data_IF_663132963261
#
_entry.id   IF_663132963261
#
_cell.length_a   1.000
_cell.length_b   1.000
_cell.length_c   1.000
_cell.angle_alpha   90.00
_cell.angle_beta   90.00
_cell.angle_gamma   90.00
#
_symmetry.space_group_name_H-M   'P 1'
#
loop_
_entity.id
_entity.type
_entity.pdbx_description
1 polymer ?
#
# COMPACT_ATOMS: atom_id res chain seq x y z
N UNK A 1 -5.72 -29.63 -32.72
CA UNK A 1 -5.52 -28.53 -32.38
C UNK A 1 -6.04 -27.20 -32.70
N UNK A 2 -6.44 -27.15 -34.10
CA UNK A 2 -6.53 -25.66 -34.60
C UNK A 2 -8.20 -25.93 -34.55
N UNK A 3 -9.19 -27.05 -34.60
CA UNK A 3 -10.59 -27.24 -34.20
C UNK A 3 -11.08 -26.55 -32.72
N UNK A 4 -10.20 -27.09 -32.26
CA UNK A 4 -10.17 -27.06 -30.07
C UNK A 4 -10.25 -26.00 -30.25
N UNK A 5 -9.32 -25.39 -30.86
CA UNK A 5 -9.22 -23.44 -30.63
C UNK A 5 -10.09 -22.75 -30.75
N UNK A 6 -10.69 -23.12 -31.84
CA UNK A 6 -11.61 -22.51 -32.99
C UNK A 6 -12.99 -22.86 -31.40
N UNK A 7 -13.50 -23.84 -31.39
CA UNK A 7 -14.19 -24.29 -30.70
C UNK A 7 -14.33 -23.39 -29.16
N UNK A 8 -13.31 -23.17 -28.49
CA UNK A 8 -12.75 -22.26 -27.63
C UNK A 8 -12.95 -20.70 -27.63
N UNK A 9 -13.35 -20.34 -29.02
CA UNK A 9 -12.93 -19.08 -29.31
C UNK A 9 -14.28 -18.94 -29.75
N UNK A 10 -15.17 -19.43 -29.86
CA UNK A 10 -16.42 -18.91 -30.34
C UNK A 10 -17.13 -19.08 -28.91
N UNK A 11 -17.08 -20.00 -27.75
CA UNK A 11 -17.93 -20.05 -26.14
C UNK A 11 -16.78 -19.10 -25.41
N UNK A 12 -16.31 -18.30 -26.20
CA UNK A 12 -15.36 -17.35 -25.88
C UNK A 12 -16.29 -15.52 -26.33
N UNK A 13 -16.34 -15.78 -27.49
CA UNK A 13 -17.47 -14.60 -28.57
C UNK A 13 -18.64 -15.25 -27.93
N UNK A 14 -19.71 -16.23 -27.20
CA UNK A 14 -21.07 -16.14 -26.72
C UNK A 14 -21.05 -15.18 -25.66
N UNK A 15 -20.02 -15.64 -24.50
CA UNK A 15 -19.97 -15.13 -22.85
C UNK A 15 -19.43 -13.93 -22.98
N UNK A 16 -18.64 -13.03 -24.04
CA UNK A 16 -18.62 -11.72 -23.91
C UNK A 16 -19.86 -11.23 -24.81
N UNK A 17 -20.47 -11.52 -25.81
CA UNK A 17 -22.07 -11.07 -26.24
C UNK A 17 -22.99 -11.14 -24.57
N UNK A 18 -22.86 -11.98 -24.14
CA UNK A 18 -23.94 -12.36 -22.90
C UNK A 18 -23.83 -11.22 -21.82
N UNK A 19 -22.20 -10.89 -21.81
CA UNK A 19 -21.53 -10.15 -20.56
C UNK A 19 -22.11 -8.31 -21.42
N UNK A 20 -22.11 -8.13 -22.13
CA UNK A 20 -22.54 -7.05 -22.90
C UNK A 20 -23.96 -6.57 -23.08
N UNK A 21 -24.80 -7.72 -22.77
CA UNK A 21 -25.99 -7.60 -23.06
C UNK A 21 -26.37 -6.99 -21.39
N UNK A 22 -25.93 -8.01 -20.41
CA UNK A 22 -26.06 -7.75 -18.89
C UNK A 22 -25.57 -6.76 -18.80
N UNK A 23 -24.49 -5.55 -19.04
CA UNK A 23 -24.32 -4.38 -19.25
C UNK A 23 -25.06 -3.61 -19.56
N UNK A 24 -25.93 -3.64 -20.77
CA UNK A 24 -26.97 -2.91 -21.34
C UNK A 24 -28.19 -2.65 -20.13
N UNK A 25 -28.55 -3.99 -19.81
CA UNK A 25 -29.67 -4.16 -18.94
C UNK A 25 -29.61 -3.59 -17.36
N UNK A 26 -28.23 -3.44 -17.04
CA UNK A 26 -28.15 -2.57 -15.89
C UNK A 26 -28.08 -1.40 -16.13
N UNK A 27 -27.79 -0.30 -17.53
CA UNK A 27 -27.71 0.59 -17.58
C UNK A 27 -29.29 1.25 -17.82
N UNK A 28 -29.82 0.55 -18.39
CA UNK A 28 -31.41 0.61 -18.69
C UNK A 28 -31.89 0.81 -17.23
N UNK A 29 -31.59 0.25 -16.06
CA UNK A 29 -32.06 0.05 -14.91
C UNK A 29 -31.51 1.34 -14.40
N UNK A 30 -30.32 1.63 -14.70
CA UNK A 30 -29.77 2.88 -13.76
C UNK A 30 -30.65 4.71 -14.72
N UNK A 31 -30.95 4.14 -15.81
CA UNK A 31 -31.83 5.14 -16.61
C UNK A 31 -33.33 5.16 -15.56
N UNK A 32 -33.59 4.11 -15.38
CA UNK A 32 -34.96 3.66 -14.84
C UNK A 32 -35.07 4.70 -13.43
N UNK A 33 -34.13 4.13 -12.66
CA UNK A 33 -33.65 4.46 -11.26
C UNK A 33 -33.64 5.99 -11.55
N UNK A 34 -32.86 6.60 -12.27
CA UNK A 34 -32.31 8.52 -12.55
C UNK A 34 -33.74 8.83 -12.55
N UNK A 35 -34.92 8.49 -13.67
CA UNK A 35 -35.93 9.33 -13.98
C UNK A 35 -36.93 8.88 -12.68
N UNK A 36 -36.90 8.00 -11.92
CA UNK A 36 -37.79 7.61 -10.92
C UNK A 36 -37.52 8.78 -9.68
N UNK A 37 -36.00 8.39 -9.31
CA UNK A 37 -35.44 9.43 -8.08
C UNK A 37 -35.74 10.71 -8.50
N UNK A 38 -35.73 11.25 -10.04
CA UNK A 38 -36.16 12.55 -9.81
C UNK A 38 -37.06 13.13 -9.51
N UNK A 39 -38.38 12.44 -9.74
CA UNK A 39 -39.79 12.80 -9.24
C UNK A 39 -39.89 12.38 -7.61
N UNK A 40 -39.00 11.73 -6.77
CA UNK A 40 -39.19 11.81 -5.72
C UNK A 40 -39.13 13.28 -4.94
N UNK A 41 -40.19 13.74 -4.24
CA UNK A 41 -40.27 15.06 -3.55
C UNK A 41 -38.98 14.90 -2.11
N UNK A 42 -38.11 15.04 -2.74
CA UNK A 42 -36.67 14.96 -2.03
C UNK A 42 -36.80 16.72 -1.29
N UNK A 43 -37.10 17.20 0.00
CA UNK A 43 -36.28 18.63 0.17
C UNK A 43 -34.92 18.83 0.51
N UNK A 44 -34.00 19.05 -0.41
CA UNK A 44 -32.81 19.12 -1.02
C UNK A 44 -32.60 20.85 -0.45
N UNK A 45 -33.64 21.29 0.12
CA UNK A 45 -33.34 22.78 0.42
C UNK A 45 -32.78 23.17 1.97
N UNK A 46 -32.43 21.77 2.81
CA UNK A 46 -31.58 21.32 4.05
C UNK A 46 -29.95 21.03 3.81
N UNK A 47 -29.43 20.94 2.34
CA UNK A 47 -28.54 20.03 2.12
C UNK A 47 -27.51 21.29 1.58
N UNK A 48 -27.49 22.38 2.36
CA UNK A 48 -26.44 23.28 1.57
C UNK A 48 -25.01 23.14 1.93
N UNK A 49 -24.55 22.30 3.56
CA UNK A 49 -23.40 22.46 3.55
C UNK A 49 -22.92 20.83 2.84
N UNK A 50 -21.53 20.91 2.68
CA UNK A 50 -20.95 19.58 2.54
C UNK A 50 -21.02 18.38 3.79
N UNK A 51 -21.45 18.86 5.15
CA UNK A 51 -21.48 18.10 6.34
C UNK A 51 -22.81 17.27 6.13
N UNK A 52 -23.92 17.96 6.18
CA UNK A 52 -25.40 17.88 5.90
C UNK A 52 -25.42 16.62 4.60
N UNK A 53 -24.64 16.85 3.84
CA UNK A 53 -24.86 15.54 2.37
C UNK A 53 -23.66 14.84 2.98
N UNK A 54 -23.16 14.60 3.96
CA UNK A 54 -22.19 13.51 4.19
C UNK A 54 -22.87 12.45 4.97
N UNK A 55 -24.31 13.54 6.06
CA UNK A 55 -24.96 12.85 6.95
C UNK A 55 -25.92 12.77 6.03
N UNK A 56 -26.71 13.08 4.83
CA UNK A 56 -27.92 12.26 3.93
C UNK A 56 -27.01 11.10 3.58
N UNK A 57 -25.85 11.33 2.85
CA UNK A 57 -25.32 10.34 2.04
C UNK A 57 -25.25 8.72 2.79
N UNK A 58 -24.48 9.27 4.18
CA UNK A 58 -24.46 7.64 5.28
C UNK A 58 -25.56 7.26 5.49
N UNK A 59 -26.70 7.67 5.55
CA UNK A 59 -28.25 7.27 5.85
C UNK A 59 -28.11 6.57 4.61
N UNK A 60 -28.27 6.91 3.44
CA UNK A 60 -28.84 6.24 2.13
C UNK A 60 -27.79 4.82 1.90
N UNK A 61 -26.32 5.07 2.32
CA UNK A 61 -25.91 3.89 2.04
C UNK A 61 -26.17 2.76 2.79
N UNK A 62 -26.81 3.14 3.87
CA UNK A 62 -27.71 1.75 4.71
C UNK A 62 -28.56 0.96 3.43
N UNK A 63 -28.87 1.62 3.04
CA UNK A 63 -29.65 0.85 1.19
C UNK A 63 -28.56 0.26 0.99
N UNK A 64 -27.11 0.86 0.41
CA UNK A 64 -26.35 0.51 -0.31
C UNK A 64 -25.51 -1.14 0.44
N UNK A 65 -25.76 -0.94 1.58
CA UNK A 65 -25.12 -2.49 2.08
C UNK A 65 -26.19 -3.71 2.08
N UNK A 66 -27.43 -3.75 1.82
CA UNK A 66 -28.28 -4.66 1.81
C UNK A 66 -27.67 -5.91 0.98
N UNK A 67 -27.46 -5.43 -0.21
CA UNK A 67 -26.92 -6.59 -1.35
C UNK A 67 -25.86 -7.01 -0.75
N UNK A 68 -24.94 -6.38 0.34
CA UNK A 68 -23.53 -7.31 1.25
C UNK A 68 -24.16 -8.22 2.34
N UNK A 69 -25.20 -7.52 2.96
CA UNK A 69 -25.97 -8.54 3.81
C UNK A 69 -26.41 -9.81 3.40
N UNK A 70 -27.00 -9.42 2.51
CA UNK A 70 -27.47 -10.90 1.53
C UNK A 70 -26.57 -11.90 1.43
N UNK A 71 -25.70 -10.63 0.60
CA UNK A 71 -24.39 -12.62 0.52
C UNK A 71 -24.05 -12.91 1.58
N UNK A 72 -23.96 -12.45 2.76
CA UNK A 72 -23.00 -13.18 3.95
C UNK A 72 -24.31 -13.94 4.48
N UNK A 73 -25.57 -13.60 4.18
CA UNK A 73 -26.54 -14.64 4.53
C UNK A 73 -26.68 -15.86 3.57
N UNK A 74 -26.51 -15.56 2.39
CA UNK A 74 -26.17 -16.55 1.54
C UNK A 74 -24.93 -18.09 1.91
N UNK A 75 -23.45 -17.28 2.29
CA UNK A 75 -22.58 -17.97 2.71
C UNK A 75 -23.21 -18.70 3.76
N UNK A 76 -24.02 -17.98 5.35
CA UNK A 76 -24.09 -18.67 6.05
C UNK A 76 -25.24 -20.38 5.96
N UNK A 77 -25.92 -19.61 4.69
CA UNK A 77 -27.47 -20.55 4.80
C UNK A 77 -26.20 -21.69 4.26
N UNK A 78 -25.39 -21.57 3.01
CA UNK A 78 -24.83 -22.64 2.78
C UNK A 78 -24.14 -23.37 3.39
N UNK A 79 -23.56 -23.07 4.21
CA UNK A 79 -22.35 -23.25 5.79
C UNK A 79 -23.96 -24.01 6.66
N UNK A 80 -24.63 -23.75 6.80
CA UNK A 80 -25.50 -23.83 7.98
C UNK A 80 -26.43 -25.41 7.69
N UNK A 81 -26.31 -25.16 6.27
CA UNK A 81 -27.33 -26.32 5.40
C UNK A 81 -26.81 -27.23 5.02
N UNK A 82 -25.16 -27.59 4.47
CA UNK A 82 -24.33 -28.04 3.82
C UNK A 82 -23.25 -29.11 5.40
N UNK A 83 -22.22 -29.61 4.38
CA UNK A 83 -20.92 -30.44 5.37
C UNK A 83 -20.04 -29.36 5.01
N UNK A 84 -20.11 -28.00 4.67
CA UNK A 84 -19.11 -27.47 4.68
C UNK A 84 -19.32 -25.81 6.15
N UNK A 85 -19.93 -26.45 7.44
CA UNK A 85 -20.29 -26.27 8.66
C UNK A 85 -18.87 -25.72 9.24
N UNK A 86 -17.98 -27.17 9.19
CA UNK A 86 -16.87 -27.22 9.81
C UNK A 86 -15.68 -26.15 8.48
N UNK A 87 -14.93 -25.52 8.75
CA UNK A 87 -14.08 -24.60 7.44
C UNK A 87 -12.91 -25.42 7.41
N UNK A 88 -12.16 -26.07 8.71
CA UNK A 88 -11.28 -26.61 8.79
C UNK A 88 -10.97 -27.88 8.42
N UNK A 89 -12.00 -28.94 8.24
CA UNK A 89 -12.09 -30.05 7.95
C UNK A 89 -12.17 -30.35 6.37
N UNK A 90 -12.17 -29.11 5.43
CA UNK A 90 -11.52 -28.96 4.15
C UNK A 90 -12.57 -29.60 2.99
N UNK A 91 -12.94 -30.83 3.51
CA UNK A 91 -14.32 -31.31 2.93
C UNK A 91 -15.79 -30.04 2.70
N UNK A 92 -15.79 -30.39 1.54
CA UNK A 92 -16.72 -29.46 1.18
C UNK A 92 -16.77 -27.99 0.93
N UNK A 93 -15.82 -27.25 1.20
CA UNK A 93 -15.12 -25.72 0.82
C UNK A 93 -15.39 -25.32 -0.34
N UNK A 94 -15.65 -26.25 -1.66
CA UNK A 94 -15.79 -25.65 -2.81
C UNK A 94 -17.22 -25.73 -2.77
N UNK A 95 -18.21 -26.14 -1.68
CA UNK A 95 -19.91 -25.80 -1.94
C UNK A 95 -19.88 -24.38 -1.58
N UNK A 96 -18.81 -23.53 -0.44
CA UNK A 96 -18.78 -21.81 -0.12
C UNK A 96 -18.63 -21.00 -0.98
N UNK A 97 -17.88 -21.52 -2.28
CA UNK A 97 -16.65 -20.71 -3.10
C UNK A 97 -17.55 -20.09 -3.92
N UNK A 98 -18.34 -19.92 -4.26
CA UNK A 98 -19.10 -19.29 -5.45
C UNK A 98 -19.67 -17.82 -4.31
N UNK A 99 -20.45 -18.70 -3.25
CA UNK A 99 -21.16 -17.47 -2.22
C UNK A 99 -19.97 -16.56 -1.95
N UNK A 100 -18.86 -17.08 -1.25
CA UNK A 100 -17.83 -16.40 -0.80
C UNK A 100 -17.01 -15.40 -2.11
N UNK A 101 -17.24 -15.87 -3.47
CA UNK A 101 -16.57 -14.91 -4.03
C UNK A 101 -17.54 -13.45 -4.50
N UNK A 102 -18.86 -14.27 -4.52
CA UNK A 102 -20.19 -12.92 -4.52
C UNK A 102 -19.96 -11.97 -3.49
N UNK A 103 -19.53 -12.28 -2.25
CA UNK A 103 -19.50 -11.10 -1.12
C UNK A 103 -18.12 -10.61 -1.28
N UNK A 104 -17.18 -11.63 -1.28
CA UNK A 104 -16.16 -10.43 -2.02
C UNK A 104 -16.11 -9.16 -2.85
N UNK A 105 -16.20 -9.74 -4.23
CA UNK A 105 -16.57 -8.79 -5.23
C UNK A 105 -17.77 -7.58 -4.78
N UNK A 106 -19.26 -8.27 -4.08
CA UNK A 106 -20.04 -7.03 -3.78
C UNK A 106 -19.27 -6.37 -2.49
N UNK A 107 -18.42 -6.60 -1.81
CA UNK A 107 -17.93 -5.78 -0.82
C UNK A 107 -16.86 -4.70 -1.04
N UNK A 108 -15.55 -5.26 -2.62
CA UNK A 108 -15.56 -4.30 -3.04
C UNK A 108 -15.74 -3.62 -4.13
N UNK A 109 -16.72 -3.75 -4.55
CA UNK A 109 -17.91 -2.50 -5.32
C UNK A 109 -18.58 -1.63 -4.46
N UNK A 110 -19.18 -2.29 -3.19
CA UNK A 110 -19.35 -1.16 -1.60
C UNK A 110 -18.59 -0.29 -1.91
N UNK A 111 -17.35 -0.62 -1.65
CA UNK A 111 -16.27 0.16 -1.20
C UNK A 111 -16.13 1.07 -2.05
N UNK A 112 -15.68 1.41 -3.54
CA UNK A 112 -15.72 2.26 -4.58
C UNK A 112 -16.82 3.39 -4.35
N UNK A 113 -18.13 2.65 -4.35
CA UNK A 113 -19.32 2.85 -4.34
C UNK A 113 -19.35 4.01 -3.47
N UNK A 114 -19.22 3.68 -1.97
CA UNK A 114 -18.93 4.20 -1.26
C UNK A 114 -18.68 5.29 -0.62
N UNK A 115 -16.86 5.02 -1.22
CA UNK A 115 -16.40 6.40 -1.07
C UNK A 115 -16.30 7.63 -1.99
N UNK A 116 -16.48 6.73 -3.48
CA UNK A 116 -17.27 7.71 -4.70
C UNK A 116 -18.49 8.49 -4.14
N UNK A 117 -19.08 7.95 -3.80
CA UNK A 117 -20.36 8.87 -2.71
C UNK A 117 -19.74 10.13 -2.29
N UNK A 118 -19.18 9.88 -1.12
CA UNK A 118 -18.46 10.93 -0.15
C UNK A 118 -17.72 11.80 -0.86
N UNK A 119 -17.06 11.07 -1.81
CA UNK A 119 -16.25 12.46 -1.93
C UNK A 119 -17.00 13.38 -3.03
N UNK A 120 -17.87 12.96 -3.98
CA UNK A 120 -19.12 13.44 -4.86
C UNK A 120 -19.65 14.63 -3.76
N UNK A 121 -19.98 14.33 -2.48
CA UNK A 121 -20.77 14.93 -2.07
C UNK A 121 -20.20 16.20 -1.14
N UNK A 122 -18.85 15.83 -1.57
CA UNK A 122 -18.11 17.62 -1.02
C UNK A 122 -17.31 18.39 -2.14
N UNK A 123 -18.23 18.04 -3.00
CA UNK A 123 -18.04 18.37 -4.37
C UNK A 123 -18.74 19.36 -5.50
N UNK A 124 -20.68 18.97 -4.92
CA UNK A 124 -21.53 19.40 -5.32
C UNK A 124 -22.10 20.75 -5.72
N UNK A 125 -21.31 21.93 -5.03
CA UNK A 125 -21.51 23.07 -4.67
C UNK A 125 -20.44 24.14 -5.86
N UNK A 126 -19.09 23.50 -6.24
CA UNK A 126 -18.13 24.25 -6.50
C UNK A 126 -18.68 23.96 -8.29
N UNK A 127 -19.04 25.24 -8.49
CA UNK A 127 -19.19 25.72 -10.01
C UNK A 127 -17.75 24.97 -10.94
N UNK A 128 -16.59 24.70 -10.68
CA UNK A 128 -15.88 23.45 -11.61
C UNK A 128 -14.77 23.22 -10.63
N UNK A 129 -14.53 21.49 -11.50
CA UNK A 129 -13.93 20.64 -11.12
C UNK A 129 -12.83 20.67 -11.17
N UNK A 130 -12.36 22.16 -11.24
CA UNK A 130 -10.49 22.19 -11.80
C UNK A 130 -9.77 22.79 -10.91
N UNK A 131 -10.54 22.90 -9.43
CA UNK A 131 -9.48 22.98 -8.07
C UNK A 131 -9.16 22.08 -7.38
N UNK A 132 -8.99 20.72 -7.91
CA UNK A 132 -9.75 19.17 -7.61
C UNK A 132 -8.22 19.50 -5.99
N UNK A 133 -8.46 19.50 -5.21
CA UNK A 133 -7.50 18.79 -3.91
C UNK A 133 -6.71 19.90 -3.26
N UNK A 134 -7.60 21.27 -2.51
CA UNK A 134 -6.76 22.33 -1.29
C UNK A 134 -5.57 21.81 -1.18
N UNK A 135 -4.43 22.32 -1.26
CA UNK A 135 -3.51 22.24 -0.10
C UNK A 135 -3.67 23.07 1.53
N UNK A 136 -4.30 23.62 0.98
CA UNK A 136 -4.56 24.80 2.41
C UNK A 136 -5.54 23.87 3.66
N UNK A 137 -4.69 24.15 4.62
CA UNK A 137 -5.16 23.47 5.77
C UNK A 137 -5.08 24.43 6.76
N UNK A 138 -4.65 25.89 6.93
CA UNK A 138 -5.11 26.16 7.98
C UNK A 138 -6.19 27.16 8.49
N UNK A 139 -7.06 27.31 7.51
CA UNK A 139 -9.14 27.29 7.76
C UNK A 139 -9.46 26.04 8.48
N UNK A 140 -9.13 24.70 8.45
CA UNK A 140 -9.61 23.74 9.15
C UNK A 140 -9.54 23.15 10.51
N UNK A 141 -10.08 24.04 11.13
CA UNK A 141 -10.16 24.14 12.90
C UNK A 141 -11.62 23.03 13.34
N UNK A 142 -12.64 23.03 12.71
CA UNK A 142 -13.51 22.01 13.03
C UNK A 142 -12.89 20.82 12.58
N UNK A 143 -13.47 19.81 13.22
CA UNK A 143 -13.17 18.14 13.02
C UNK A 143 -14.06 17.82 12.02
N UNK A 144 -15.26 18.39 11.62
CA UNK A 144 -15.91 17.75 10.54
C UNK A 144 -15.57 18.33 8.71
N UNK A 145 -14.97 20.04 9.15
CA UNK A 145 -13.86 20.09 7.91
C UNK A 145 -12.73 18.88 7.47
N UNK A 146 -11.99 19.02 8.46
CA UNK A 146 -11.08 17.73 8.35
C UNK A 146 -11.33 16.69 8.18
N UNK A 147 -12.53 16.43 8.43
CA UNK A 147 -12.98 14.72 7.85
C UNK A 147 -13.49 15.00 6.31
N UNK A 148 -13.90 16.29 6.07
CA UNK A 148 -14.50 16.52 4.66
C UNK A 148 -13.27 16.34 3.57
N UNK A 149 -12.14 17.05 4.17
CA UNK A 149 -10.97 17.08 3.41
C UNK A 149 -10.29 15.61 3.21
N UNK A 150 -10.50 15.03 4.41
CA UNK A 150 -9.98 13.28 4.27
C UNK A 150 -10.84 12.50 3.27
N UNK A 151 -11.79 13.00 3.39
CA UNK A 151 -12.87 12.19 1.98
C UNK A 151 -12.26 12.36 0.75
N UNK A 152 -11.85 13.51 0.59
CA UNK A 152 -11.52 13.72 -1.09
C UNK A 152 -10.20 13.20 -0.93
N UNK A 153 -9.41 13.27 -0.42
CA UNK A 153 -8.52 12.85 -0.46
C UNK A 153 -8.02 10.63 -0.56
N UNK A 154 -9.06 10.82 0.33
CA UNK A 154 -9.09 8.97 0.09
C UNK A 154 -10.23 8.76 -1.00
N UNK A 155 -10.67 9.29 -1.80
CA UNK A 155 -11.53 9.13 -3.47
C UNK A 155 -9.91 8.96 -3.77
N UNK A 156 -9.08 9.68 -3.76
CA UNK A 156 -7.68 9.59 -4.83
C UNK A 156 -6.94 8.23 -4.44
N UNK A 157 -6.51 7.81 -3.03
CA UNK A 157 -6.51 6.11 -2.20
C UNK A 157 -7.01 5.21 -3.14
N UNK A 158 -8.43 5.46 -3.69
CA UNK A 158 -9.07 4.27 -4.29
C UNK A 158 -9.39 3.92 -5.75
N UNK A 159 -8.36 5.37 -6.59
CA UNK A 159 -8.08 5.01 -7.52
C UNK A 159 -7.40 3.64 -7.54
N UNK A 160 -6.26 3.73 -6.70
CA UNK A 160 -5.42 2.19 -6.79
C UNK A 160 -6.50 0.82 -6.76
N UNK A 161 -7.61 0.59 -6.12
CA UNK A 161 -8.51 -0.18 -6.15
C UNK A 161 -8.78 -1.18 -8.01
N UNK A 162 -9.28 0.74 -8.22
CA UNK A 162 -9.66 0.80 -9.76
C UNK A 162 -8.90 0.25 -10.58
N UNK A 163 -7.64 1.12 -10.36
CA UNK A 163 -6.77 0.31 -11.23
C UNK A 163 -6.10 -1.22 -10.97
N UNK A 164 -6.52 -1.62 -10.02
CA UNK A 164 -5.90 -3.66 -9.63
C UNK A 164 -7.43 -3.95 -10.23
N UNK A 165 -8.49 -3.92 -9.94
CA UNK A 165 -9.88 -4.15 -11.16
C UNK A 165 -9.69 -4.27 -12.70
N UNK A 166 -9.07 -3.06 -12.97
CA UNK A 166 -8.82 -3.04 -14.65
C UNK A 166 -7.69 -4.05 -14.57
N UNK A 167 -6.96 -4.12 -14.08
CA UNK A 167 -5.83 -5.12 -14.24
C UNK A 167 -6.69 -6.66 -13.97
N UNK A 168 -7.37 -6.74 -13.37
CA UNK A 168 -8.31 -8.45 -13.14
C UNK A 168 -9.62 -8.63 -14.19
N UNK A 169 -9.84 -7.54 -14.77
CA UNK A 169 -11.01 -7.06 -15.88
C UNK A 169 -10.09 -7.28 -17.70
N UNK A 170 -8.75 -6.58 -17.55
CA UNK A 170 -7.97 -6.98 -18.79
C UNK A 170 -7.83 -8.13 -19.24
N UNK A 171 -7.17 -9.05 -17.64
CA UNK A 171 -6.90 -10.95 -18.28
C UNK A 171 -8.01 -11.19 -18.58
N UNK A 172 -9.41 -11.30 -17.81
CA UNK A 172 -10.75 -11.89 -18.14
C UNK A 172 -11.04 -11.43 -19.31
N UNK A 173 -10.97 -10.33 -19.63
CA UNK A 173 -11.46 -9.73 -21.45
C UNK A 173 -10.56 -10.54 -22.55
N UNK A 174 -9.38 -11.16 -22.30
CA UNK A 174 -8.50 -11.26 -23.03
C UNK A 174 -7.94 -12.59 -23.04
N UNK A 175 -8.40 -13.70 -22.19
CA UNK A 175 -8.35 -14.95 -21.92
C UNK A 175 -9.48 -15.77 -21.64
N UNK A 176 -9.19 -17.38 -21.64
CA UNK A 176 -9.65 -18.13 -21.29
C UNK A 176 -10.56 -18.03 -19.93
N UNK A 177 -10.25 -17.55 -19.13
CA UNK A 177 -10.67 -16.79 -17.45
C UNK A 177 -12.08 -15.87 -17.47
N UNK A 178 -12.41 -15.87 -18.50
CA UNK A 178 -14.16 -14.90 -18.72
C UNK A 178 -14.85 -15.97 -18.10
N UNK A 179 -15.02 -17.19 -17.83
CA UNK A 179 -15.83 -18.22 -16.78
C UNK A 179 -15.21 -18.03 -15.45
N UNK A 180 -15.37 -17.53 -14.16
CA UNK A 180 -15.07 -17.75 -13.45
C UNK A 180 -15.41 -19.27 -12.58
N UNK A 181 -16.17 -19.89 -12.67
CA UNK A 181 -16.67 -21.22 -11.95
C UNK A 181 -16.01 -22.25 -12.79
N UNK A 182 -15.50 -22.16 -14.41
CA UNK A 182 -15.95 -23.56 -15.12
C UNK A 182 -14.74 -23.41 -15.79
N UNK A 183 -14.27 -22.11 -15.81
CA UNK A 183 -13.20 -22.16 -16.72
C UNK A 183 -11.02 -21.94 -15.91
N UNK A 184 -10.87 -23.50 -16.17
CA UNK A 184 -9.63 -24.16 -16.12
C UNK A 184 -8.49 -22.80 -15.99
N UNK A 185 -8.43 -21.74 -16.62
CA UNK A 185 -7.83 -20.76 -16.37
C UNK A 185 -7.57 -19.65 -15.59
N UNK A 186 -7.68 -19.87 -14.25
CA UNK A 186 -8.03 -19.20 -12.89
C UNK A 186 -6.91 -19.02 -12.62
N UNK A 187 -5.78 -19.52 -12.75
CA UNK A 187 -4.17 -19.46 -12.65
C UNK A 187 -3.78 -18.08 -12.97
N UNK A 188 -4.10 -18.01 -14.51
CA UNK A 188 -3.97 -16.52 -15.31
C UNK A 188 -4.44 -15.26 -14.37
N UNK A 189 -5.63 -14.89 -13.19
CA UNK A 189 -6.33 -13.91 -12.89
C UNK A 189 -5.88 -14.59 -11.24
N UNK A 190 -4.98 -15.44 -11.02
CA UNK A 190 -4.14 -15.99 -9.69
C UNK A 190 -3.74 -14.17 -8.62
N UNK A 191 -2.72 -13.86 -9.81
CA UNK A 191 -1.85 -12.69 -9.25
C UNK A 191 -2.85 -11.24 -9.24
N UNK A 192 -3.23 -10.85 -10.32
CA UNK A 192 -4.44 -9.39 -10.26
C UNK A 192 -5.36 -9.97 -9.23
N UNK A 193 -5.96 -11.10 -9.12
CA UNK A 193 -6.97 -11.03 -8.16
C UNK A 193 -6.37 -11.10 -6.19
N UNK A 194 -4.90 -11.05 -6.49
CA UNK A 194 -4.19 -10.90 -5.42
C UNK A 194 -3.86 -9.86 -5.02
N UNK A 195 -3.50 -9.47 -6.02
CA UNK A 195 -3.25 -7.55 -5.44
C UNK A 195 -4.38 -6.94 -5.81
N UNK A 196 -5.87 -6.91 -6.16
CA UNK A 196 -7.03 -6.14 -5.57
C UNK A 196 -7.51 -6.63 -4.64
N UNK A 197 -7.46 -7.84 -3.84
CA UNK A 197 -7.58 -8.27 -2.30
C UNK A 197 -6.74 -7.47 -1.77
N UNK A 198 -5.71 -7.71 -1.63
CA UNK A 198 -4.27 -7.29 -0.64
C UNK A 198 -4.83 -5.72 -0.42
N UNK A 199 -4.64 -4.79 -1.91
CA UNK A 199 -5.08 -3.24 -2.42
C UNK A 199 -6.26 -2.63 -1.56
N UNK A 200 -7.34 -3.80 -1.50
CA UNK A 200 -9.00 -3.95 -0.67
C UNK A 200 -8.44 -3.82 0.41
N UNK A 201 -7.62 -4.60 1.18
CA UNK A 201 -7.40 -4.77 2.45
C UNK A 201 -6.42 -3.49 3.41
N UNK A 202 -5.40 -3.56 2.75
CA UNK A 202 -4.72 -2.12 2.76
C UNK A 202 -5.04 -0.93 2.72
N UNK A 203 -6.21 -0.88 1.60
CA UNK A 203 -7.01 0.50 1.94
C UNK A 203 -7.65 0.70 3.11
N UNK A 204 -8.67 -0.26 3.52
CA UNK A 204 -8.80 -0.27 4.86
C UNK A 204 -8.27 0.22 5.91
N UNK A 205 -7.19 -0.38 6.58
CA UNK A 205 -6.43 0.03 7.09
C UNK A 205 -5.94 1.56 6.98
N UNK A 206 -5.56 1.54 5.87
CA UNK A 206 -5.21 3.50 4.71
C UNK A 206 -6.50 4.21 5.61
N UNK A 207 -7.40 3.98 5.57
CA UNK A 207 -8.71 4.91 5.40
C UNK A 207 -9.45 4.98 6.82
N UNK A 208 -9.04 3.79 7.87
CA UNK A 208 -9.54 4.40 9.89
C UNK A 208 -8.25 4.75 9.81
N UNK A 209 -6.67 4.52 9.65
CA UNK A 209 -5.92 5.45 10.21
C UNK A 209 -5.76 7.03 9.56
N UNK A 210 -6.10 7.00 7.93
CA UNK A 210 -6.67 8.60 7.94
C UNK A 210 -7.61 9.13 8.62
N UNK A 211 -8.66 8.67 8.82
CA UNK A 211 -9.86 9.47 9.26
C UNK A 211 -9.87 9.49 11.27
N UNK A 212 -9.11 8.79 11.36
CA UNK A 212 -8.20 9.20 13.34
C UNK A 212 -7.30 9.98 13.00
N UNK A 213 -6.37 10.09 11.88
CA UNK A 213 -5.43 10.96 11.99
C UNK A 213 -6.33 12.82 11.90
N UNK A 214 -7.20 12.72 10.73
CA UNK A 214 -7.99 13.84 10.67
C UNK A 214 -8.79 14.28 11.83
N UNK A 215 -9.08 13.66 13.02
CA UNK A 215 -9.36 13.67 13.80
C UNK A 215 -8.67 14.45 15.25
N UNK A 216 -7.00 13.55 15.01
CA UNK A 216 -6.18 14.18 16.17
C UNK A 216 -5.49 15.38 15.62
N UNK A 217 -5.02 15.51 14.12
CA UNK A 217 -3.77 16.37 13.78
C UNK A 217 -4.70 17.76 13.76
N UNK A 218 -3.03 18.82 14.48
CA UNK A 218 -3.61 19.82 14.29
C UNK A 218 -3.89 20.46 12.57
N UNK A 219 -4.64 21.75 11.97
CA UNK A 219 -4.87 21.89 11.31
C UNK A 219 -3.71 22.42 10.49
N UNK A 220 -2.52 22.80 10.77
CA UNK A 220 -1.05 22.96 10.27
C UNK A 220 -0.73 21.90 9.93
N UNK A 221 -0.75 20.97 10.35
CA UNK A 221 0.14 19.06 10.29
C UNK A 221 -1.14 18.49 9.20
N UNK A 222 -2.21 18.83 9.09
CA UNK A 222 -2.81 18.00 8.27
C UNK A 222 -2.80 18.28 6.94
N UNK A 223 -1.47 18.33 6.48
CA UNK A 223 -0.75 18.08 5.23
C UNK A 223 0.26 16.65 5.19
N UNK A 224 0.02 16.01 6.22
CA UNK A 224 0.42 14.80 6.20
C UNK A 224 -0.48 14.61 5.63
N UNK A 225 -1.70 14.06 5.38
CA UNK A 225 -2.94 13.43 4.72
C UNK A 225 -2.65 12.73 3.31
N UNK A 226 -2.53 13.99 2.37
CA UNK A 226 -1.98 14.24 0.97
C UNK A 226 -0.62 13.33 1.03
N UNK A 227 0.42 13.86 1.79
CA UNK A 227 2.15 13.01 1.61
C UNK A 227 1.13 11.49 1.95
N UNK A 228 0.73 11.09 2.72
CA UNK A 228 0.41 9.65 2.97
C UNK A 228 -0.11 9.22 1.73
N UNK A 229 -1.33 9.79 1.47
CA UNK A 229 -2.20 9.76 0.07
C UNK A 229 -1.35 9.15 -0.89
N UNK A 230 -0.17 9.68 -1.19
CA UNK A 230 0.47 9.66 -2.09
C UNK A 230 1.42 8.25 -1.81
N UNK A 231 2.56 8.44 -0.83
CA UNK A 231 3.08 7.22 -0.15
C UNK A 231 2.20 6.14 -0.30
N UNK A 232 1.11 5.95 -0.35
CA UNK A 232 -0.03 4.86 -0.37
C UNK A 232 -0.09 4.16 -1.70
N UNK A 233 -0.06 5.77 -2.62
CA UNK A 233 0.03 5.17 -4.23
C UNK A 233 0.67 4.95 -4.99
N UNK A 234 2.16 5.18 -4.17
CA UNK A 234 3.45 4.80 -4.61
C UNK A 234 3.57 3.41 -4.38
N UNK A 235 3.30 2.88 -2.77
CA UNK A 235 3.54 1.50 -2.04
C UNK A 235 2.32 0.66 -3.22
N UNK A 236 1.17 0.87 -3.69
CA UNK A 236 0.24 0.22 -4.40
C UNK A 236 1.30 -0.38 -6.11
N UNK A 237 1.64 1.14 -6.29
CA UNK A 237 2.06 1.28 -8.08
C UNK A 237 3.38 0.13 -7.40
N UNK A 238 4.02 0.14 -6.50
CA UNK A 238 5.23 -0.61 -7.04
C UNK A 238 5.23 -1.92 -6.11
N UNK A 239 3.83 -2.28 -5.65
CA UNK A 239 3.73 -3.62 -5.41
C UNK A 239 3.13 -4.12 -6.46
N UNK A 240 2.47 -3.81 -7.47
CA UNK A 240 1.81 -4.27 -8.84
C UNK A 240 2.56 -4.97 -9.61
N UNK A 241 3.82 -3.24 -9.64
CA UNK A 241 4.94 -3.78 -10.71
C UNK A 241 6.15 -5.28 -10.41
N UNK A 242 5.76 -5.27 -9.18
CA UNK A 242 6.82 -6.00 -8.44
C UNK A 242 5.74 -7.90 -8.45
N UNK A 243 4.25 -7.59 -8.35
CA UNK A 243 3.83 -8.96 -8.52
C UNK A 243 3.80 -9.14 -9.88
N UNK A 244 4.00 -8.43 -10.57
CA UNK A 244 3.79 -8.64 -12.33
C UNK A 244 5.09 -8.87 -12.84
N UNK A 245 5.98 -8.53 -12.19
CA UNK A 245 7.59 -8.92 -12.31
C UNK A 245 7.93 -10.76 -12.41
N UNK A 246 7.35 -10.96 -10.82
CA UNK A 246 7.51 -12.09 -10.54
C UNK A 246 6.80 -13.92 -10.88
N UNK A 247 5.65 -13.11 -11.93
CA UNK A 247 5.40 -14.68 -12.99
C UNK A 247 5.96 -14.50 -14.35
N UNK A 248 7.20 -13.35 -14.43
CA UNK A 248 7.98 -13.48 -15.92
C UNK A 248 9.17 -13.74 -16.32
N UNK A 249 9.22 -14.22 -14.56
CA UNK A 249 11.10 -14.40 -14.55
C UNK A 249 11.83 -15.69 -14.89
N UNK A 250 12.01 -16.13 -16.10
CA UNK A 250 12.59 -17.20 -17.19
C UNK A 250 14.12 -16.95 -16.76
N UNK A 251 14.60 -15.71 -15.93
CA UNK A 251 16.28 -15.01 -16.33
C UNK A 251 17.37 -16.31 -15.33
N UNK A 252 18.28 -16.41 -16.46
CA UNK A 252 19.46 -17.03 -16.10
C UNK A 252 19.85 -16.53 -14.52
N UNK A 253 21.28 -17.51 -14.43
CA UNK A 253 21.81 -17.03 -13.12
C UNK A 253 22.71 -15.84 -13.60
N UNK A 254 23.29 -15.40 -14.76
CA UNK A 254 23.95 -14.44 -15.25
C UNK A 254 23.20 -12.93 -15.16
N UNK A 255 21.98 -13.46 -15.78
CA UNK A 255 21.30 -12.20 -15.95
C UNK A 255 21.17 -11.76 -14.90
N UNK A 256 20.83 -12.80 -13.69
CA UNK A 256 20.11 -12.39 -12.43
C UNK A 256 21.39 -11.60 -11.67
N UNK A 257 22.47 -12.08 -11.59
CA UNK A 257 23.25 -11.54 -10.96
C UNK A 257 24.13 -9.53 -11.53
N UNK A 258 23.45 -9.75 -13.19
CA UNK A 258 23.52 -8.65 -13.78
C UNK A 258 21.91 -7.42 -13.44
N UNK A 259 20.88 -8.29 -12.94
CA UNK A 259 20.15 -7.41 -12.34
C UNK A 259 20.13 -6.91 -11.32
N UNK A 260 20.95 -7.50 -10.85
CA UNK A 260 21.73 -7.11 -9.25
C UNK A 260 22.49 -5.92 -9.16
N UNK A 261 23.39 -6.13 -9.72
CA UNK A 261 24.44 -5.24 -10.00
C UNK A 261 23.87 -3.66 -10.33
N UNK A 262 22.95 -4.10 -11.75
CA UNK A 262 22.12 -2.95 -12.02
C UNK A 262 21.54 -2.21 -11.06
N UNK A 263 20.90 -2.68 -10.29
CA UNK A 263 20.25 -2.03 -9.14
C UNK A 263 20.89 -1.89 -8.26
N UNK A 264 21.89 -2.00 -7.79
CA UNK A 264 23.20 -1.77 -6.65
C UNK A 264 23.90 -0.34 -7.41
N UNK A 265 23.84 0.02 -8.92
CA UNK A 265 24.76 0.90 -9.32
C UNK A 265 23.50 2.07 -9.26
N UNK A 266 22.20 1.55 -9.67
CA UNK A 266 21.40 2.69 -9.68
C UNK A 266 21.16 3.41 -8.05
N UNK A 267 21.20 2.48 -7.13
CA UNK A 267 21.51 2.75 -5.87
C UNK A 267 22.15 3.63 -5.24
N UNK A 268 23.33 3.37 -5.80
CA UNK A 268 24.40 4.64 -6.02
C UNK A 268 24.64 5.88 -5.98
N UNK A 269 24.02 6.12 -7.24
CA UNK A 269 23.33 7.26 -8.02
C UNK A 269 21.87 7.87 -7.25
N UNK A 270 20.94 7.13 -7.03
CA UNK A 270 20.06 7.95 -6.40
C UNK A 270 20.36 7.98 -4.66
N UNK A 271 21.24 7.18 -4.08
CA UNK A 271 21.50 7.56 -2.53
C UNK A 271 22.76 8.94 -2.56
N UNK A 272 23.71 9.07 -3.53
CA UNK A 272 24.75 10.35 -3.63
C UNK A 272 23.30 11.05 -4.26
N UNK A 273 22.45 11.14 -5.15
CA UNK A 273 21.69 12.44 -5.46
C UNK A 273 20.55 12.57 -4.41
N UNK A 274 20.51 11.64 -3.73
CA UNK A 274 19.45 12.35 -2.26
C UNK A 274 20.02 12.65 -0.96
N UNK A 275 21.23 12.79 -0.92
CA UNK A 275 22.47 12.80 0.00
C UNK A 275 22.50 14.48 -0.43
N UNK A 276 23.28 14.55 -1.41
CA UNK A 276 23.39 15.95 -2.04
C UNK A 276 22.52 17.00 -1.89
N UNK A 277 21.03 17.02 -2.79
CA UNK A 277 20.13 17.56 -2.75
C UNK A 277 20.00 17.99 -1.63
N UNK A 278 19.84 16.40 -0.50
CA UNK A 278 19.38 17.23 1.23
C UNK A 278 20.58 18.06 1.97
N UNK A 279 21.44 17.57 1.26
CA UNK A 279 22.28 18.80 2.15
C UNK A 279 22.61 19.72 1.44
N UNK A 280 22.17 20.16 0.30
CA UNK A 280 22.18 21.82 -0.23
C UNK A 280 21.05 22.26 0.33
N UNK A 281 19.45 21.22 0.04
CA UNK A 281 18.21 22.08 0.22
C UNK A 281 17.62 21.73 1.79
N UNK A 282 18.30 20.76 2.12
CA UNK A 282 17.45 20.81 3.38
C UNK A 282 17.76 22.04 4.67
N UNK A 283 16.97 22.93 4.94
CA UNK A 283 17.05 23.85 6.20
C UNK A 283 17.19 23.17 7.66
N UNK A 284 18.33 22.45 7.51
CA UNK A 284 19.11 21.80 8.83
C UNK A 284 19.63 22.93 9.58
N UNK A 285 19.82 23.19 10.67
CA UNK A 285 20.76 24.19 10.70
C UNK A 285 20.94 23.49 12.20
N UNK A 286 22.78 23.27 12.09
CA UNK A 286 23.52 22.18 12.99
C UNK A 286 24.55 23.29 13.56
N UNK A 287 24.50 24.21 13.23
CA UNK A 287 25.89 25.40 13.42
C UNK A 287 26.35 25.64 15.03
N UNK A 288 25.25 25.57 15.49
CA UNK A 288 25.16 26.23 16.94
C UNK A 288 25.77 24.50 17.96
N UNK A 289 25.56 23.80 17.23
CA UNK A 289 26.07 22.06 18.18
C UNK A 289 27.73 22.13 17.90
N UNK A 290 28.38 22.98 18.85
CA UNK A 290 29.55 23.13 19.00
C UNK A 290 30.07 22.26 20.46
N UNK A 291 29.41 22.19 20.83
CA UNK A 291 30.01 20.63 22.26
C UNK A 291 30.10 19.26 21.89
N UNK A 292 30.99 18.16 21.99
CA UNK A 292 30.69 16.85 21.48
C UNK A 292 28.87 16.45 22.42
N UNK A 293 28.80 16.75 23.65
CA UNK A 293 27.80 16.01 24.02
C UNK A 293 26.15 16.59 23.35
N UNK A 294 26.27 17.79 22.45
CA UNK A 294 25.03 18.40 22.09
C UNK A 294 24.83 17.63 20.54
N UNK A 295 26.71 17.59 20.12
CA UNK A 295 26.26 16.66 18.96
C UNK A 295 25.98 15.15 19.13
N UNK A 296 26.37 14.63 20.17
CA UNK A 296 26.01 13.33 20.50
C UNK A 296 24.60 13.08 20.48
N UNK A 297 23.87 13.85 21.43
CA UNK A 297 22.35 14.18 21.18
C UNK A 297 21.38 13.57 20.45
N UNK A 298 21.98 14.81 19.57
CA UNK A 298 21.17 14.96 17.88
C UNK A 298 21.39 13.44 17.34
N UNK A 299 23.10 12.99 17.39
CA UNK A 299 22.83 11.65 16.39
C UNK A 299 21.92 10.44 17.34
N UNK A 300 21.59 10.53 18.85
CA UNK A 300 20.90 9.50 19.27
C UNK A 300 19.50 9.24 18.89
N UNK A 301 19.06 10.19 18.57
CA UNK A 301 17.80 11.07 18.53
C UNK A 301 17.35 10.77 17.03
N UNK A 302 18.64 11.13 16.03
CA UNK A 302 18.53 10.03 14.39
C UNK A 302 18.80 9.07 14.52
N UNK A 303 19.82 8.34 15.69
CA UNK A 303 19.19 7.11 15.67
C UNK A 303 18.20 6.12 16.36
N UNK A 304 17.52 7.20 16.86
CA UNK A 304 16.02 6.07 17.21
C UNK A 304 15.23 6.64 16.02
N UNK A 305 15.05 7.84 15.17
CA UNK A 305 14.52 7.50 13.69
C UNK A 305 14.81 6.26 12.99
N UNK A 306 16.21 5.60 12.99
CA UNK A 306 17.03 4.84 12.22
C UNK A 306 16.41 3.18 12.72
N UNK A 307 15.99 3.37 14.35
CA UNK A 307 15.70 2.22 14.90
C UNK A 307 14.05 1.47 14.41
N UNK A 308 13.19 2.44 13.98
CA UNK A 308 11.88 2.32 13.69
C UNK A 308 12.06 1.05 12.19
N UNK A 309 13.22 1.32 11.78
CA UNK A 309 13.40 -0.34 10.68
C UNK A 309 13.66 -1.58 11.04
N UNK A 310 13.79 -1.32 12.82
CA UNK A 310 14.24 -2.86 13.41
C UNK A 310 12.38 -3.04 13.87
N UNK A 311 11.66 -1.50 14.28
CA UNK A 311 10.60 -2.43 14.86
C UNK A 311 9.47 -2.45 13.44
N UNK A 312 9.75 -2.13 12.49
CA UNK A 312 9.14 -2.41 11.24
C UNK A 312 9.07 -3.79 11.13
N UNK A 313 10.63 -4.49 11.29
CA UNK A 313 10.96 -5.73 10.99
C UNK A 313 9.56 -6.74 11.92
N UNK A 314 10.33 -6.25 13.70
CA UNK A 314 9.71 -7.24 14.69
C UNK A 314 7.83 -7.09 14.44
N UNK A 315 7.25 -6.28 13.92
CA UNK A 315 6.06 -5.85 14.01
C UNK A 315 5.56 -7.01 12.13
N UNK A 316 6.70 -7.03 11.07
CA UNK A 316 6.27 -7.62 9.91
C UNK A 316 6.04 -9.18 10.61
N UNK A 317 7.09 -9.44 11.07
CA UNK A 317 7.71 -11.13 11.73
C UNK A 317 6.47 -11.67 13.02
N UNK A 318 5.95 -10.49 13.77
CA UNK A 318 4.17 -10.44 14.50
C UNK A 318 3.58 -10.90 13.66
N UNK A 319 3.16 -9.87 12.77
CA UNK A 319 1.80 -9.96 12.04
C UNK A 319 1.68 -11.43 11.44
N UNK A 320 2.57 -12.09 10.77
CA UNK A 320 2.65 -12.99 10.21
C UNK A 320 2.56 -13.99 11.07
N UNK A 321 3.66 -14.47 12.36
CA UNK A 321 2.63 -14.99 13.43
C UNK A 321 1.79 -15.18 13.97
N UNK A 322 1.49 -14.13 14.28
CA UNK A 322 -0.33 -13.69 14.71
C UNK A 322 -0.82 -14.37 13.87
N UNK A 323 -1.29 -14.60 13.14
CA UNK A 323 -2.29 -14.44 11.30
C UNK A 323 -2.02 -15.94 11.02
N UNK A 324 -0.95 -16.65 11.48
CA UNK A 324 -0.56 -18.26 10.98
C UNK A 324 -0.46 -19.11 11.51
N UNK A 325 -0.40 -20.46 11.53
CA UNK A 325 0.06 -21.38 12.84
C UNK A 325 1.50 -21.41 12.98
N UNK A 326 2.20 -20.67 12.31
CA UNK A 326 3.48 -20.34 13.18
C UNK A 326 3.25 -19.23 14.34
N UNK A 327 2.43 -19.22 15.38
CA UNK A 327 2.02 -18.42 16.64
C UNK A 327 3.07 -19.75 17.44
N UNK A 328 2.85 -20.84 17.47
CA UNK A 328 3.72 -21.86 18.35
C UNK A 328 4.62 -22.06 17.15
N UNK A 329 6.09 -21.77 17.47
CA UNK A 329 7.38 -22.07 16.16
C UNK A 329 7.99 -23.52 16.75
N UNK A 330 7.42 -24.32 17.76
CA UNK A 330 7.59 -25.43 18.29
C UNK A 330 6.78 -26.54 17.47
N UNK A 331 5.38 -26.05 17.46
CA UNK A 331 4.26 -27.22 17.08
C UNK A 331 3.33 -26.73 15.83
N UNK A 332 3.29 -25.56 15.60
CA UNK A 332 2.20 -24.69 15.05
C UNK A 332 2.42 -24.94 13.47
N UNK A 333 3.68 -25.45 13.10
CA UNK A 333 4.11 -25.32 11.55
C UNK A 333 4.05 -23.84 10.50
N UNK A 334 3.67 -24.22 9.54
CA UNK A 334 3.57 -22.97 8.28
C UNK A 334 4.75 -21.91 8.91
N UNK A 335 6.07 -22.16 9.40
CA UNK A 335 7.14 -21.24 9.53
C UNK A 335 7.79 -21.23 8.51
N UNK A 336 7.40 -21.52 7.42
CA UNK A 336 8.23 -21.01 5.98
C UNK A 336 6.97 -19.57 5.54
N UNK A 337 6.34 -19.50 5.88
CA UNK A 337 5.76 -18.02 5.87
C UNK A 337 6.50 -16.87 6.77
N UNK A 338 6.76 -17.22 7.97
CA UNK A 338 8.18 -16.16 8.74
C UNK A 338 9.19 -16.43 7.99
N UNK A 339 10.23 -17.04 7.44
CA UNK A 339 11.37 -17.05 6.82
C UNK A 339 11.92 -15.69 6.50
N UNK A 340 10.84 -15.49 5.59
CA UNK A 340 11.23 -13.80 4.55
C UNK A 340 11.38 -13.14 5.46
N UNK A 341 9.90 -12.76 6.82
CA UNK A 341 10.00 -11.77 7.69
C UNK A 341 11.24 -12.00 8.54
N UNK A 342 11.79 -12.75 9.03
CA UNK A 342 12.78 -13.16 10.02
C UNK A 342 14.27 -12.92 9.42
N UNK A 343 14.64 -13.16 7.80
CA UNK A 343 15.36 -12.68 7.38
C UNK A 343 15.09 -11.48 6.93
N UNK A 344 14.65 -10.56 6.70
CA UNK A 344 14.36 -9.05 6.91
C UNK A 344 14.85 -8.65 7.91
N UNK A 345 14.10 -9.18 8.83
CA UNK A 345 14.70 -8.67 10.59
C UNK A 345 15.84 -8.65 11.15
N UNK A 346 16.73 -9.82 11.04
CA UNK A 346 17.85 -10.37 11.08
C UNK A 346 18.95 -9.19 10.61
N UNK A 347 18.39 -9.21 8.81
CA UNK A 347 19.60 -8.47 8.38
C UNK A 347 19.21 -7.15 8.50
N UNK A 348 17.76 -6.51 8.95
CA UNK A 348 17.72 -4.68 9.61
C UNK A 348 18.67 -4.80 10.59
N UNK A 349 18.34 -5.74 11.65
CA UNK A 349 19.22 -5.34 12.93
C UNK A 349 20.81 -5.44 12.72
N UNK A 350 21.41 -6.68 11.69
CA UNK A 350 22.30 -6.33 11.08
C UNK A 350 22.87 -5.21 11.02
N UNK A 351 22.46 -4.43 9.70
CA UNK A 351 22.68 -3.51 9.44
C UNK A 351 22.93 -2.14 9.88
N UNK A 352 21.24 -2.18 10.85
CA UNK A 352 21.14 -1.35 11.84
C UNK A 352 22.27 -0.71 12.93
N UNK A 353 23.05 -2.15 13.95
CA UNK A 353 24.52 -2.02 14.32
C UNK A 353 25.36 -1.62 13.36
N UNK A 354 25.66 -1.88 12.50
CA UNK A 354 26.73 -1.38 11.50
C UNK A 354 26.41 0.21 11.23
N UNK A 355 25.52 1.02 10.94
CA UNK A 355 25.12 2.06 10.95
C UNK A 355 25.30 3.21 11.98
N UNK A 356 24.87 2.48 12.96
CA UNK A 356 24.91 3.04 14.95
C UNK A 356 26.55 3.47 15.27
N UNK A 357 27.09 2.20 15.20
CA UNK A 357 28.29 2.49 15.12
C UNK A 357 28.91 3.57 14.31
N UNK A 358 28.49 3.47 12.88
CA UNK A 358 29.16 4.15 12.09
C UNK A 358 29.00 5.86 12.63
N UNK A 359 27.48 6.21 12.42
CA UNK A 359 26.97 7.54 13.17
C UNK A 359 27.84 7.71 14.50
N UNK A 360 28.14 7.30 15.34
CA UNK A 360 28.59 7.38 16.44
C UNK A 360 29.93 7.81 16.65
N UNK A 361 30.70 6.71 15.65
CA UNK A 361 32.20 7.18 15.30
C UNK A 361 32.08 8.92 14.35
N UNK A 362 31.36 8.98 13.38
CA UNK A 362 31.45 9.75 12.45
C UNK A 362 31.05 11.08 13.14
N UNK A 363 30.06 10.92 14.12
CA UNK A 363 29.80 12.15 15.47
C UNK A 363 31.26 12.86 16.04
N UNK A 364 31.93 12.03 16.17
CA UNK A 364 33.43 12.34 16.68
C UNK A 364 34.45 13.58 16.08
N UNK A 365 34.11 12.98 14.75
CA UNK A 365 34.76 14.30 13.36
C UNK A 365 34.24 15.04 12.93
N UNK A 366 32.67 15.36 13.84
CA UNK A 366 31.84 16.24 12.64
C UNK A 366 31.95 17.49 13.93
N UNK A 367 32.11 18.54 12.41
CA UNK A 367 32.16 20.19 13.54
C UNK A 367 30.67 20.17 13.58
N UNK A 368 29.89 21.21 14.34
CA UNK A 368 28.72 21.72 14.15
C UNK A 368 28.26 22.26 12.90
N UNK A 369 28.85 22.68 11.68
CA UNK A 369 28.36 22.73 10.54
C UNK A 369 28.02 22.03 9.77
N UNK A 370 28.55 20.67 9.73
CA UNK A 370 28.71 19.44 9.55
C UNK A 370 27.70 18.35 9.89
N UNK A 371 27.54 18.68 11.36
CA UNK A 371 26.69 17.54 12.06
C UNK A 371 25.05 17.52 10.93
N UNK A 372 24.65 17.95 10.31
CA UNK A 372 23.29 18.07 9.42
C UNK A 372 23.56 16.79 8.53
N UNK A 373 24.92 15.81 8.27
CA UNK A 373 25.30 14.75 7.53
C UNK A 373 24.60 13.53 8.71
N UNK A 374 24.19 13.92 9.60
CA UNK A 374 23.69 12.75 10.70
C UNK A 374 22.33 12.44 10.26
N UNK A 375 21.39 13.13 10.24
CA UNK A 375 20.32 13.11 9.82
C UNK A 375 19.47 13.04 8.86
N UNK A 376 20.37 13.53 7.92
CA UNK A 376 20.09 13.13 6.20
C UNK A 376 20.82 11.29 6.15
N UNK A 377 21.66 10.93 6.90
CA UNK A 377 21.71 9.50 6.65
C UNK A 377 21.01 8.76 7.15
N UNK A 378 20.44 9.08 8.34
CA UNK A 378 19.67 8.44 9.01
C UNK A 378 18.10 8.57 8.23
N UNK A 379 17.61 9.53 7.68
CA UNK A 379 16.56 9.67 7.09
C UNK A 379 16.90 8.88 5.72
N UNK A 380 17.88 8.83 5.05
CA UNK A 380 18.25 8.16 4.15
C UNK A 380 17.89 6.21 4.47
N UNK A 381 18.81 5.96 5.62
CA UNK A 381 19.01 4.59 5.99
C UNK A 381 17.40 3.97 6.60
N UNK A 382 16.98 4.74 7.09
CA UNK A 382 15.30 4.39 6.96
C UNK A 382 14.22 3.91 6.02
N UNK A 383 14.26 4.89 5.06
CA UNK A 383 13.70 5.18 3.32
C UNK A 383 14.36 3.75 3.13
N UNK A 384 15.49 3.75 2.72
CA UNK A 384 16.09 2.52 1.95
C UNK A 384 15.94 1.43 2.76
N UNK A 385 15.77 0.81 3.98
CA UNK A 385 15.39 -0.02 4.90
C UNK A 385 13.91 -0.44 4.48
N UNK A 386 13.09 0.48 4.22
CA UNK A 386 11.58 0.60 3.90
C UNK A 386 11.55 0.06 2.01
N UNK A 387 12.40 0.44 1.74
CA UNK A 387 12.88 -0.37 -0.01
C UNK A 387 13.04 -1.61 -0.02
N UNK A 388 14.29 -1.52 1.25
CA UNK A 388 15.03 -3.23 1.10
C UNK A 388 13.98 -3.98 1.54
N UNK A 389 12.60 -3.93 2.52
CA UNK A 389 11.89 -5.15 3.00
C UNK A 389 10.89 -5.28 1.70
N UNK A 390 10.26 -3.97 1.38
CA UNK A 390 8.80 -3.94 0.19
C UNK A 390 9.74 -5.06 -0.85
N UNK A 391 10.71 -4.30 -1.51
CA UNK A 391 11.72 -5.50 -2.18
C UNK A 391 11.72 -6.40 -2.17
N UNK A 392 12.07 -6.81 -0.84
CA UNK A 392 12.29 -8.54 -0.77
C UNK A 392 11.19 -9.30 -0.12
N UNK A 393 10.34 -8.53 0.13
CA UNK A 393 8.95 -9.34 0.19
C UNK A 393 8.72 -9.60 -1.34
N UNK A 394 8.77 -8.91 -2.18
CA UNK A 394 8.28 -9.33 -3.84
C UNK A 394 9.52 -10.02 -4.24
N UNK A 395 10.65 -10.13 -4.27
CA UNK A 395 11.46 -11.16 -4.66
C UNK A 395 12.90 -10.92 -4.14
N UNK A 396 13.08 -12.06 -3.84
CA UNK A 396 14.79 -12.13 -3.42
C UNK A 396 15.69 -11.52 -3.87
N UNK A 397 15.51 -11.21 -5.15
CA UNK A 397 16.67 -10.22 -6.03
C UNK A 397 16.33 -8.83 -6.13
N UNK A 398 15.04 -8.48 -5.59
CA UNK A 398 14.74 -6.77 -5.52
C UNK A 398 15.64 -6.27 -4.31
N UNK A 399 16.05 -7.02 -3.25
CA UNK A 399 16.28 -6.41 -2.44
C UNK A 399 17.45 -5.55 -2.23
N UNK A 400 18.33 -5.79 -3.36
CA UNK A 400 19.44 -5.54 -3.79
C UNK A 400 19.87 -3.74 -3.77
N UNK A 401 18.65 -3.11 -4.67
CA UNK A 401 18.63 -1.54 -4.11
C UNK A 401 18.87 -1.18 -2.60
N UNK A 402 17.84 -1.71 -2.04
CA UNK A 402 17.56 -0.94 -0.81
C UNK A 402 18.63 -1.56 0.34
N UNK A 403 19.27 -2.39 -0.35
CA UNK A 403 20.64 -3.12 0.82
C UNK A 403 21.35 -2.42 0.33
N UNK A 404 21.71 -2.20 -0.87
CA UNK A 404 23.10 -1.22 -1.37
C UNK A 404 22.64 0.20 -0.93
N UNK A 405 21.71 0.82 -0.82
CA UNK A 405 21.16 2.47 -0.70
C UNK A 405 21.70 2.21 0.89
N UNK A 406 21.90 1.47 1.81
CA UNK A 406 22.19 1.64 3.07
C UNK A 406 23.59 0.91 3.37
N UNK A 407 23.92 0.24 2.90
CA UNK A 407 25.20 -0.70 3.18
C UNK A 407 26.24 0.41 2.53
N UNK A 408 26.31 0.91 1.25
CA UNK A 408 27.45 1.78 0.44
C UNK A 408 27.92 3.11 1.37
N UNK A 409 26.79 3.78 1.56
CA UNK A 409 26.75 4.91 2.61
C UNK A 409 27.82 4.54 4.20
N UNK A 410 27.07 3.73 4.59
CA UNK A 410 27.64 3.10 5.94
C UNK A 410 28.75 2.90 5.69
N UNK A 411 29.57 1.85 4.96
CA UNK A 411 31.11 1.60 4.32
C UNK A 411 31.71 2.87 3.72
N UNK A 412 30.89 4.21 3.13
CA UNK A 412 31.74 5.59 3.11
C UNK A 412 32.36 5.99 4.64
N UNK A 413 31.51 5.97 5.01
CA UNK A 413 31.69 6.19 7.02
C UNK A 413 32.35 5.73 6.99
N UNK A 414 32.33 4.53 7.12
CA UNK A 414 33.52 3.63 7.79
C UNK A 414 35.11 3.98 7.30
N UNK A 415 35.02 3.96 6.13
CA UNK A 415 36.58 4.47 5.67
C UNK A 415 36.78 6.01 5.98
N UNK A 416 36.04 7.27 5.74
CA UNK A 416 36.44 7.86 6.29
C UNK A 416 36.81 8.08 7.58
N UNK A 417 35.95 7.97 8.33
CA UNK A 417 36.08 8.03 10.03
C UNK A 417 37.59 6.95 10.14
N UNK A 418 38.24 5.90 9.46
CA UNK A 418 39.05 5.21 9.42
C UNK A 418 39.96 6.04 9.01
N UNK A 419 40.09 6.73 7.77
CA UNK A 419 41.05 7.81 7.70
C UNK A 419 41.36 8.93 8.54
N UNK A 420 40.19 9.51 9.20
CA UNK A 420 40.21 10.70 10.31
C UNK A 420 41.17 9.89 11.65
N UNK A 421 40.92 8.72 11.67
CA UNK A 421 41.88 8.07 12.74
C UNK A 421 43.04 8.08 12.53
N UNK A 422 43.37 7.50 11.26
CA UNK A 422 44.87 7.21 10.57
C UNK A 422 45.50 8.72 11.40
N UNK A 423 44.88 9.76 10.54
CA UNK A 423 45.58 10.85 10.31
C UNK A 423 45.86 11.47 11.69
N UNK A 424 45.12 10.95 12.28
CA UNK A 424 45.29 11.67 13.87
C UNK A 424 45.99 10.76 14.84
N UNK A 425 46.73 9.22 14.46
CA UNK A 425 47.87 9.01 14.87
C UNK A 425 48.91 9.01 14.94
N UNK A 426 48.89 10.10 13.25
CA UNK A 426 50.25 10.00 12.19
C UNK A 426 50.57 10.92 12.35
N UNK A 427 49.57 12.28 12.77
CA UNK A 427 50.19 13.43 12.83
C UNK A 427 49.25 13.90 14.09
#
# INVERSE_FOLDING_TARGET
>A
MAEMKAKEKEELNKAIKWVYKEFAAGAAVLAVLYYTVRNIPLDTGTLKTPQDRIVFTFRWMLISILPLISAIFDVLNVRGTTNAINPIAGKSEHLVEVPNRILRNGMEQFLLHAIGLLALTTYLDETFFFWILPINTAGLKAPADRLVFTFRWLFVSSLSILFALFGVLKVRGTSNAVDPINGGSENLTEVPNRILRNTVEQYFLHMAGLLMLATILEPSSLKAIPILVGLFLLGRFTFWVNMSDREKDKRTHGEKKASVIKQMLISVGISSTAFVLSYLYLPIYTSHLTELPDRLALTICCLFVSSFSIIMGVHAVGNVRGSSNAIDPVYGGAENLVDVPNRILRNTTEQFFLHMMAMLTLTVFLDGSSMKVIPILCGIFLIARIVFQIGYMSSPLKRAYGFASTFLPTIAVYLYCTCCIIHQLFN
#
